data_IF_881192811902
#
_entry.id   IF_881192811902
#
_cell.length_a   1.000
_cell.length_b   1.000
_cell.length_c   1.000
_cell.angle_alpha   90.00
_cell.angle_beta   90.00
_cell.angle_gamma   90.00
#
_symmetry.space_group_name_H-M   'P 1'
#
loop_
_entity.id
_entity.type
_entity.pdbx_description
1 polymer ?
#
# COMPACT_ATOMS: atom_id res chain seq x y z
N UNK A 1 44.02 3.04 5.76
CA UNK A 1 43.15 2.92 6.77
C UNK A 1 42.09 2.89 6.65
N UNK A 2 41.05 1.71 6.07
CA UNK A 2 39.92 1.84 4.97
C UNK A 2 38.72 2.45 5.77
N UNK A 3 37.48 3.11 4.60
CA UNK A 3 36.75 3.47 4.87
C UNK A 3 35.78 2.58 4.74
N UNK A 4 35.11 1.29 4.88
CA UNK A 4 33.87 -0.04 4.48
C UNK A 4 32.82 1.00 4.11
N UNK A 5 32.83 1.59 2.73
CA UNK A 5 31.06 2.00 2.28
C UNK A 5 30.09 0.66 2.54
N UNK A 6 29.17 0.83 3.30
CA UNK A 6 28.43 0.02 3.49
C UNK A 6 26.85 -0.27 2.16
N UNK A 7 26.51 -1.32 1.65
CA UNK A 7 25.77 -1.14 0.46
C UNK A 7 24.69 -1.72 0.69
N UNK A 8 24.39 -1.85 1.64
CA UNK A 8 22.97 -2.25 2.16
C UNK A 8 21.60 -1.99 2.41
N UNK A 9 21.44 -0.44 1.27
CA UNK A 9 20.17 0.64 1.51
C UNK A 9 19.34 0.55 -0.07
N UNK A 10 20.08 -0.19 -0.91
CA UNK A 10 19.39 -0.29 -2.38
C UNK A 10 18.87 -1.25 -2.74
N UNK A 11 19.01 -2.22 -1.69
CA UNK A 11 18.13 -3.60 -1.84
C UNK A 11 17.21 -3.75 -1.75
N UNK A 12 16.66 -2.61 -1.09
CA UNK A 12 15.19 -3.41 -0.57
C UNK A 12 13.59 -3.07 -1.53
N UNK A 13 13.72 -1.89 -2.48
CA UNK A 13 13.20 -1.36 -3.14
C UNK A 13 12.77 -2.23 -4.23
N UNK A 14 13.94 -3.10 -4.95
CA UNK A 14 13.86 -3.83 -5.87
C UNK A 14 13.32 -5.48 -5.58
N UNK A 15 13.41 -5.35 -3.94
CA UNK A 15 12.66 -7.15 -3.87
C UNK A 15 11.17 -6.86 -3.75
N UNK A 16 10.54 -6.27 -3.43
CA UNK A 16 9.00 -6.28 -3.68
C UNK A 16 8.46 -6.99 -4.95
N UNK A 17 9.00 -6.40 -5.73
CA UNK A 17 9.05 -6.66 -7.63
C UNK A 17 8.95 -8.21 -7.83
N UNK A 18 9.88 -9.02 -6.85
CA UNK A 18 10.00 -10.67 -7.44
C UNK A 18 9.72 -11.53 -6.37
N UNK A 19 8.94 -10.97 -5.07
CA UNK A 19 8.15 -11.65 -4.19
C UNK A 19 7.06 -12.77 -4.47
N UNK A 20 6.98 -13.55 -4.07
CA UNK A 20 6.05 -14.57 -4.71
C UNK A 20 4.64 -14.22 -3.78
N UNK A 21 3.42 -13.82 -4.48
CA UNK A 21 2.24 -13.10 -3.69
C UNK A 21 1.83 -14.23 -3.15
N UNK A 22 1.23 -14.04 -1.74
CA UNK A 22 1.40 -15.22 -0.48
C UNK A 22 -0.79 -14.65 -1.10
N UNK A 23 -1.33 -16.00 -0.47
CA UNK A 23 -2.94 -16.00 -0.43
C UNK A 23 -3.38 -16.68 1.01
N UNK A 24 -3.94 -15.85 1.31
CA UNK A 24 -4.23 -16.32 3.05
C UNK A 24 -5.80 -16.52 2.91
N UNK A 25 -6.02 -17.89 3.25
CA UNK A 25 -7.17 -18.39 3.46
C UNK A 25 -7.90 -18.91 4.97
N UNK A 26 -8.57 -17.80 4.91
CA UNK A 26 -9.50 -18.32 6.85
C UNK A 26 -10.92 -19.07 6.01
N UNK A 27 -11.11 -20.13 7.06
CA UNK A 27 -12.11 -21.20 6.72
C UNK A 27 -11.91 -22.06 7.66
N UNK A 28 -13.01 -22.40 8.62
CA UNK A 28 -12.69 -23.57 9.28
C UNK A 28 -12.72 -24.84 9.28
N UNK A 29 -13.52 -25.37 8.07
CA UNK A 29 -13.27 -26.95 7.66
C UNK A 29 -12.06 -27.06 7.02
N UNK A 30 -11.04 -27.95 7.10
CA UNK A 30 -10.00 -28.28 7.15
C UNK A 30 -9.86 -28.71 5.88
N UNK A 31 -10.67 -29.69 5.24
CA UNK A 31 -10.78 -30.23 3.46
C UNK A 31 -11.04 -28.85 2.71
N UNK A 32 -11.91 -28.01 2.80
CA UNK A 32 -11.91 -26.72 2.53
C UNK A 32 -10.44 -26.17 2.10
N UNK A 33 -10.15 -25.82 3.04
CA UNK A 33 -8.26 -25.30 3.28
C UNK A 33 -7.81 -26.01 2.95
N UNK A 34 -7.48 -27.45 2.80
CA UNK A 34 -6.55 -28.15 2.08
C UNK A 34 -6.49 -28.29 0.55
N UNK A 35 -7.52 -28.19 -0.25
CA UNK A 35 -8.31 -28.27 -1.62
C UNK A 35 -7.81 -27.07 -1.81
N UNK A 36 -8.06 -25.61 -1.11
CA UNK A 36 -7.73 -24.42 -2.10
C UNK A 36 -6.24 -24.36 -1.70
N UNK A 37 -5.77 -25.05 -0.53
CA UNK A 37 -3.90 -24.51 -0.49
C UNK A 37 -3.53 -25.52 -1.80
N UNK A 38 -3.66 -26.98 -1.76
CA UNK A 38 -3.11 -27.34 -3.15
C UNK A 38 -3.33 -26.93 -4.69
N UNK A 39 -4.77 -25.66 -5.18
CA UNK A 39 -5.21 -24.77 -6.19
C UNK A 39 -4.59 -24.20 -6.36
N UNK A 40 -3.81 -23.27 -4.86
CA UNK A 40 -3.32 -22.15 -4.99
C UNK A 40 -1.71 -22.25 -5.16
N UNK A 41 -1.16 -23.29 -4.44
CA UNK A 41 -0.27 -23.85 -5.20
C UNK A 41 0.26 -24.32 -6.49
N UNK A 42 -0.91 -25.14 -6.75
CA UNK A 42 -0.20 -25.55 -8.34
C UNK A 42 -0.61 -24.35 -9.10
N UNK A 43 -1.23 -23.48 -9.05
CA UNK A 43 -1.39 -22.04 -9.56
C UNK A 43 0.01 -20.79 -9.77
N UNK A 44 1.09 -21.49 -8.63
CA UNK A 44 2.41 -20.55 -8.17
C UNK A 44 1.94 -19.35 -7.57
N UNK A 45 1.40 -19.31 -6.64
CA UNK A 45 1.27 -18.28 -5.50
C UNK A 45 1.43 -19.33 -4.22
N UNK A 46 1.62 -18.41 -3.31
CA UNK A 46 2.19 -19.21 -1.97
C UNK A 46 1.01 -19.21 -1.08
N UNK A 47 0.26 -20.20 -0.42
CA UNK A 47 -0.74 -19.94 0.04
C UNK A 47 -0.37 -20.65 1.68
N UNK A 48 -0.82 -19.64 2.66
CA UNK A 48 -1.67 -19.43 3.97
C UNK A 48 -2.53 -19.90 4.51
N UNK A 49 -2.79 -20.74 5.18
CA UNK A 49 -4.14 -21.55 6.05
C UNK A 49 -4.11 -21.24 7.35
N UNK A 50 -5.51 -20.86 8.05
CA UNK A 50 -5.85 -20.78 9.31
C UNK A 50 -7.20 -20.98 9.28
N UNK A 51 -7.11 -21.45 10.49
CA UNK A 51 -8.89 -22.31 11.28
C UNK A 51 -10.03 -21.12 11.81
N UNK A 52 -8.87 -20.18 11.65
CA UNK A 52 -10.25 -19.05 12.70
C UNK A 52 -9.68 -17.51 12.09
N UNK A 53 -10.64 -16.65 12.60
CA UNK A 53 -10.14 -14.82 12.12
C UNK A 53 -8.90 -14.61 13.27
N UNK A 54 -9.25 -15.45 14.55
CA UNK A 54 -8.33 -14.92 15.59
C UNK A 54 -6.57 -15.08 15.58
N UNK A 55 -6.66 -16.37 14.81
CA UNK A 55 -5.53 -17.08 14.34
C UNK A 55 -4.62 -16.07 13.21
N UNK A 56 -5.42 -15.97 12.35
CA UNK A 56 -5.40 -14.60 11.09
C UNK A 56 -5.02 -13.42 11.38
N UNK A 57 -5.58 -12.79 12.64
CA UNK A 57 -5.17 -11.54 13.08
C UNK A 57 -3.75 -11.56 13.96
N UNK A 58 -3.60 -12.76 14.28
CA UNK A 58 -2.14 -12.50 14.85
C UNK A 58 -1.10 -12.79 14.02
N UNK A 59 -1.59 -13.22 12.70
CA UNK A 59 -0.10 -13.56 11.60
C UNK A 59 0.59 -11.85 11.57
N UNK A 60 1.50 -11.28 11.13
CA UNK A 60 2.29 -10.64 11.27
C UNK A 60 1.83 -9.81 10.08
N UNK A 61 2.10 -8.63 9.56
CA UNK A 61 1.56 -8.20 7.95
C UNK A 61 3.40 -8.09 7.33
N UNK A 62 2.48 -8.38 6.30
CA UNK A 62 3.84 -8.49 5.46
C UNK A 62 3.50 -7.76 4.08
N UNK A 63 4.80 -7.15 3.87
CA UNK A 63 4.71 -6.24 2.53
C UNK A 63 4.99 -6.85 1.41
N UNK A 64 4.24 -7.81 1.25
CA UNK A 64 4.14 -8.45 -0.39
C UNK A 64 2.84 -8.67 -0.96
N UNK A 65 2.91 -8.76 -2.34
CA UNK A 65 1.25 -8.78 -2.72
C UNK A 65 0.92 -9.75 -1.64
N UNK A 66 -0.43 -9.51 -2.14
CA UNK A 66 -1.30 -10.58 -0.88
C UNK A 66 -2.91 -10.75 -0.97
N UNK A 67 -3.28 -11.63 -0.91
CA UNK A 67 -5.34 -11.31 -0.57
C UNK A 67 -5.46 -12.50 0.20
N UNK A 68 -6.59 -12.08 0.45
CA UNK A 68 -7.64 -13.06 1.90
C UNK A 68 -8.57 -13.88 1.17
N UNK A 69 -8.69 -15.03 0.93
CA UNK A 69 -9.94 -16.42 1.00
C UNK A 69 -10.44 -16.57 2.17
N UNK A 70 -12.11 -15.50 2.29
CA UNK A 70 -12.29 -16.04 3.87
C UNK A 70 -14.04 -16.33 3.67
N UNK A 71 -13.90 -17.00 4.43
CA UNK A 71 -15.17 -17.82 4.48
C UNK A 71 -15.95 -16.66 5.69
N UNK A 72 -17.27 -16.45 5.00
CA UNK A 72 -18.41 -15.36 6.02
C UNK A 72 -18.83 -16.06 7.03
N UNK A 73 -18.52 -18.01 7.34
CA UNK A 73 -18.88 -18.18 8.58
C UNK A 73 -17.95 -18.86 9.29
N UNK A 74 -17.21 -18.25 10.30
CA UNK A 74 -16.83 -19.00 11.06
C UNK A 74 -16.73 -18.67 12.65
N UNK A 75 -16.68 -19.36 13.39
CA UNK A 75 -16.97 -20.01 14.34
C UNK A 75 -16.69 -18.88 15.70
N UNK A 76 -15.72 -18.11 15.18
CA UNK A 76 -15.31 -16.94 16.13
C UNK A 76 -15.45 -15.55 15.84
N UNK A 77 -15.80 -15.20 14.68
CA UNK A 77 -16.13 -13.44 14.07
C UNK A 77 -16.49 -13.91 13.24
N UNK A 78 -17.65 -13.55 12.39
CA UNK A 78 -18.18 -13.38 11.28
C UNK A 78 -17.28 -12.73 10.36
N UNK A 79 -17.00 -13.03 9.07
CA UNK A 79 -15.81 -12.49 8.12
C UNK A 79 -16.49 -11.14 7.55
N UNK A 80 -17.63 -10.39 7.58
CA UNK A 80 -17.86 -9.17 7.76
C UNK A 80 -17.12 -8.71 8.74
N UNK A 81 -17.17 -8.84 9.61
CA UNK A 81 -16.89 -8.51 10.79
C UNK A 81 -14.89 -8.19 11.02
N UNK A 82 -14.64 -9.69 10.68
CA UNK A 82 -13.29 -9.23 9.95
C UNK A 82 -12.72 -8.59 9.05
N UNK A 83 -13.46 -8.43 8.03
CA UNK A 83 -13.12 -7.37 6.84
C UNK A 83 -13.25 -5.77 7.02
N UNK A 84 -13.78 -5.20 8.65
CA UNK A 84 -14.15 -4.09 8.94
C UNK A 84 -12.37 -3.63 9.81
N UNK A 85 -12.17 -4.95 10.46
CA UNK A 85 -11.11 -4.85 11.38
C UNK A 85 -9.44 -4.95 10.22
N UNK A 86 -9.76 -5.94 9.49
CA UNK A 86 -8.69 -5.71 7.94
C UNK A 86 -8.37 -4.18 7.38
N UNK A 87 -9.63 -3.90 7.19
CA UNK A 87 -9.53 -2.41 6.30
C UNK A 87 -9.18 -1.24 7.62
N UNK A 88 -8.99 -1.22 8.27
CA UNK A 88 -8.12 -0.13 9.46
C UNK A 88 -6.60 -0.59 9.51
N UNK A 89 -6.08 -1.83 9.03
CA UNK A 89 -4.76 -1.95 9.70
C UNK A 89 -3.87 -2.68 8.31
N UNK A 90 -4.61 -2.96 7.22
CA UNK A 90 -4.03 -3.56 5.74
C UNK A 90 -5.52 -3.47 4.94
N UNK A 91 -5.34 -1.93 4.39
CA UNK A 91 -5.57 -1.45 3.35
C UNK A 91 -5.59 -1.88 1.78
N UNK A 92 -4.16 -2.38 2.08
CA UNK A 92 -3.44 -3.28 0.71
C UNK A 92 -3.79 -5.03 0.27
N UNK A 93 -4.39 -5.33 1.74
CA UNK A 93 -5.42 -6.64 1.58
C UNK A 93 -6.69 -6.99 0.38
N UNK A 94 -6.85 -7.26 -0.45
CA UNK A 94 -7.72 -7.25 -1.20
C UNK A 94 -8.62 -8.83 -0.35
N UNK A 95 -10.21 -8.88 0.21
CA UNK A 95 -10.80 -10.00 -0.38
C UNK A 95 -11.91 -10.82 -0.85
N UNK A 96 -11.40 -11.99 -0.82
CA UNK A 96 -12.62 -12.65 -1.66
C UNK A 96 -13.44 -13.35 -0.36
N UNK A 97 -14.68 -13.42 -0.78
CA UNK A 97 -15.74 -13.90 -0.08
C UNK A 97 -16.20 -15.20 -0.26
N UNK A 98 -15.78 -16.45 0.44
CA UNK A 98 -16.17 -17.83 -0.32
C UNK A 98 -17.28 -18.16 1.23
N UNK A 99 -18.67 -18.83 0.39
CA UNK A 99 -19.90 -18.90 1.94
C UNK A 99 -20.24 -20.27 1.07
N UNK A 100 -21.21 -21.05 1.85
CA UNK A 100 -21.66 -22.17 1.74
C UNK A 100 -23.52 -21.48 1.32
N UNK A 101 -23.59 -20.10 2.08
CA UNK A 101 -24.93 -19.49 1.93
C UNK A 101 -24.81 -18.20 1.27
N UNK A 102 -25.17 -18.72 -0.24
CA UNK A 102 -25.17 -17.13 -0.89
C UNK A 102 -26.63 -16.17 -0.33
N UNK A 103 -26.58 -15.35 1.14
CA UNK A 103 -27.61 -14.68 0.97
C UNK A 103 -26.82 -13.09 0.37
N UNK A 104 -28.35 -12.66 -0.56
CA UNK A 104 -28.04 -11.14 -0.98
C UNK A 104 -27.71 -10.00 -0.48
N UNK A 105 -28.32 -9.88 1.27
CA UNK A 105 -27.96 -8.74 1.75
C UNK A 105 -26.08 -8.72 2.25
N UNK A 106 -25.85 -9.70 2.90
CA UNK A 106 -24.54 -9.82 3.20
C UNK A 106 -23.51 -9.90 1.79
N UNK A 107 -23.71 -10.37 0.68
CA UNK A 107 -22.97 -9.94 -0.75
C UNK A 107 -23.12 -8.46 -0.64
N UNK A 108 -24.43 -7.81 -0.87
CA UNK A 108 -24.34 -6.35 -1.01
C UNK A 108 -23.37 -5.93 -0.06
N UNK A 109 -23.11 -5.85 1.32
CA UNK A 109 -22.55 -5.24 2.22
C UNK A 109 -21.21 -5.76 2.08
N UNK A 110 -20.31 -6.78 2.11
CA UNK A 110 -19.62 -7.41 1.62
C UNK A 110 -18.53 -6.70 0.47
N UNK A 111 -19.31 -6.51 -0.74
CA UNK A 111 -19.04 -5.65 -2.10
C UNK A 111 -19.24 -4.21 -1.80
N UNK A 112 -19.96 -3.69 -1.22
CA UNK A 112 -19.80 -1.93 -0.58
C UNK A 112 -19.13 -1.49 0.39
N UNK A 113 -18.45 -2.57 0.86
CA UNK A 113 -17.04 -2.60 1.96
C UNK A 113 -15.85 -3.04 1.53
N UNK A 114 -16.09 -3.13 0.41
CA UNK A 114 -14.62 -2.87 -0.71
C UNK A 114 -14.31 -4.15 -0.95
N UNK A 115 -14.95 -5.60 -1.22
CA UNK A 115 -14.58 -7.12 -1.31
C UNK A 115 -14.16 -7.07 -2.91
N UNK A 116 -13.42 -7.41 -3.17
CA UNK A 116 -12.66 -8.00 -4.77
C UNK A 116 -14.06 -8.85 -5.09
N UNK A 117 -14.49 -9.98 -4.73
CA UNK A 117 -15.11 -11.16 -5.11
C UNK A 117 -16.14 -11.83 -3.69
N UNK A 118 -17.20 -11.81 -4.05
CA UNK A 118 -17.87 -12.94 -3.56
C UNK A 118 -18.56 -14.13 -4.16
N UNK A 119 -17.79 -15.29 -3.69
CA UNK A 119 -18.29 -16.88 -4.34
C UNK A 119 -18.89 -17.50 -2.89
N UNK A 120 -19.88 -18.26 -3.71
CA UNK A 120 -21.05 -19.25 -3.17
C UNK A 120 -20.28 -20.79 -3.66
N UNK A 121 -20.07 -21.38 -2.59
CA UNK A 121 -19.82 -22.60 -2.83
C UNK A 121 -20.54 -23.56 -3.03
N UNK A 122 -20.62 -24.30 -4.14
CA UNK A 122 -19.52 -24.35 -4.92
C UNK A 122 -19.14 -23.91 -5.80
N UNK A 123 -18.20 -23.70 -6.62
CA UNK A 123 -17.46 -22.87 -7.24
C UNK A 123 -16.23 -23.47 -8.17
N UNK A 124 -16.32 -22.83 -9.09
CA UNK A 124 -15.32 -23.48 -10.23
C UNK A 124 -13.89 -22.55 -9.79
N UNK A 125 -12.90 -23.68 -10.07
CA UNK A 125 -11.10 -23.43 -9.91
C UNK A 125 -10.73 -22.26 -10.47
N UNK A 126 -11.34 -22.27 -11.93
CA UNK A 126 -11.15 -20.72 -12.85
C UNK A 126 -11.84 -19.51 -12.17
N UNK A 127 -12.83 -19.30 -11.36
CA UNK A 127 -13.53 -18.46 -10.95
C UNK A 127 -12.94 -17.72 -10.02
N UNK A 128 -12.45 -18.69 -9.19
CA UNK A 128 -11.63 -18.24 -7.81
C UNK A 128 -10.20 -18.03 -7.88
N UNK A 129 -9.48 -18.31 -9.23
CA UNK A 129 -8.23 -18.18 -9.98
C UNK A 129 -8.25 -17.01 -10.19
N UNK A 130 -9.17 -16.76 -11.09
CA UNK A 130 -9.21 -15.61 -12.04
C UNK A 130 -9.68 -14.23 -10.73
N UNK A 131 -10.83 -14.13 -9.43
CA UNK A 131 -10.86 -13.38 -8.36
C UNK A 131 -9.24 -13.22 -7.47
N UNK A 132 -7.96 -14.24 -7.52
CA UNK A 132 -7.08 -14.11 -7.24
C UNK A 132 -6.21 -13.12 -7.71
N UNK A 133 -6.13 -13.29 -8.77
CA UNK A 133 -5.07 -12.30 -9.39
C UNK A 133 -5.43 -11.09 -9.81
N UNK A 134 -6.95 -11.18 -9.99
CA UNK A 134 -6.87 -9.66 -9.56
C UNK A 134 -6.85 -8.89 -8.27
N UNK A 135 -7.12 -9.53 -7.41
CA UNK A 135 -7.17 -8.94 -5.92
C UNK A 135 -5.37 -9.13 -5.63
N UNK A 136 -4.33 -9.94 -5.83
CA UNK A 136 -3.41 -9.72 -6.08
C UNK A 136 -2.69 -8.74 -7.01
N UNK A 137 -3.20 -8.33 -8.02
CA UNK A 137 -2.92 -7.10 -8.81
C UNK A 137 -3.72 -5.49 -8.20
N UNK A 138 -4.24 -5.69 -7.81
CA UNK A 138 -4.64 -4.47 -6.29
C UNK A 138 -3.92 -4.31 -5.44
N UNK A 139 -3.68 -5.54 -4.85
CA UNK A 139 -2.56 -5.55 -3.63
C UNK A 139 -1.06 -4.84 -3.94
N UNK A 140 -0.78 -5.22 -5.14
CA UNK A 140 0.39 -4.85 -5.96
C UNK A 140 0.41 -3.30 -6.36
N UNK A 141 -0.24 -3.31 -6.65
CA UNK A 141 -0.63 -1.68 -7.22
C UNK A 141 -0.45 -0.60 -5.55
N UNK A 142 -1.84 -0.94 -4.72
CA UNK A 142 -1.69 0.01 -3.33
C UNK A 142 -0.21 -0.83 -3.02
N UNK A 143 0.43 -1.29 -2.56
CA UNK A 143 1.83 -1.37 -2.24
C UNK A 143 2.88 -0.49 -2.76
N UNK A 144 2.65 -0.17 -4.35
CA UNK A 144 3.99 0.47 -4.91
C UNK A 144 2.97 1.47 -4.83
N UNK A 145 1.99 2.22 -4.53
CA UNK A 145 1.34 3.46 -3.88
C UNK A 145 1.71 4.00 -2.84
N UNK A 146 2.15 2.85 -2.06
CA UNK A 146 2.63 3.53 -0.51
C UNK A 146 3.69 3.66 -0.78
N UNK A 147 5.13 2.61 -1.13
CA UNK A 147 5.83 2.86 -1.20
C UNK A 147 6.59 4.00 -1.88
N UNK A 148 5.61 4.31 -2.93
CA UNK A 148 6.23 5.77 -3.62
C UNK A 148 5.85 6.82 -2.46
N UNK A 149 4.72 6.83 -1.75
CA UNK A 149 4.37 8.32 -0.99
C UNK A 149 5.44 8.56 0.10
N UNK A 150 5.90 6.86 0.79
CA UNK A 150 6.64 6.97 1.82
C UNK A 150 8.03 7.43 1.29
N UNK A 151 8.28 7.10 0.01
CA UNK A 151 9.93 7.46 -0.81
C UNK A 151 9.79 8.79 -1.03
N UNK A 152 8.78 9.56 -1.06
CA UNK A 152 8.31 11.23 -1.08
C UNK A 152 8.65 12.02 0.12
N UNK A 153 8.34 11.36 1.22
CA UNK A 153 8.37 11.50 2.62
C UNK A 153 9.46 11.42 3.33
N UNK A 154 10.25 10.50 2.74
CA UNK A 154 11.87 10.72 3.25
C UNK A 154 12.56 11.27 2.44
N UNK A 155 12.33 11.44 1.12
CA UNK A 155 12.67 12.93 0.47
C UNK A 155 12.38 14.19 1.33
N UNK A 156 11.40 14.17 1.96
CA UNK A 156 10.92 15.90 1.58
C UNK A 156 11.37 15.48 3.46
N UNK A 157 11.46 14.53 4.54
CA UNK A 157 12.69 14.62 5.77
C UNK A 157 13.74 15.13 5.68
N UNK A 158 14.55 14.80 4.34
CA UNK A 158 15.69 15.10 4.36
C UNK A 158 16.24 16.60 3.97
N UNK A 159 15.27 17.25 3.61
CA UNK A 159 15.11 18.79 3.53
C UNK A 159 15.53 19.78 4.37
N UNK A 160 16.82 20.64 4.15
CA UNK A 160 17.27 21.33 5.40
C UNK A 160 15.22 22.22 5.78
N UNK A 161 15.59 23.29 6.72
CA UNK A 161 14.21 23.96 7.07
C UNK A 161 14.16 25.01 5.79
N UNK A 162 15.43 25.70 5.45
CA UNK A 162 15.35 26.70 4.31
C UNK A 162 15.04 25.86 2.77
N UNK A 163 15.42 25.03 2.93
CA UNK A 163 15.12 23.94 1.31
C UNK A 163 13.25 24.02 1.50
N UNK A 164 12.98 23.29 2.62
CA UNK A 164 11.11 23.84 2.72
C UNK A 164 10.65 24.78 2.68
N UNK A 165 11.24 25.95 2.86
CA UNK A 165 10.42 27.22 3.08
C UNK A 165 10.97 27.68 1.34
N UNK A 166 11.64 27.07 0.73
CA UNK A 166 11.74 27.38 -0.81
C UNK A 166 10.99 26.64 -1.73
N UNK A 167 10.87 25.53 -0.68
CA UNK A 167 10.16 24.09 -1.59
C UNK A 167 8.43 25.23 -1.71
N UNK A 168 8.07 25.18 -0.16
CA UNK A 168 6.53 25.42 -0.13
C UNK A 168 5.90 26.76 -0.53
N UNK A 169 6.85 28.03 -1.17
CA UNK A 169 6.76 29.18 -1.40
C UNK A 169 6.49 28.62 -3.35
N UNK A 170 7.90 28.32 -4.27
CA UNK A 170 7.94 27.80 -5.00
C UNK A 170 6.75 26.89 -5.95
N UNK A 171 6.30 25.99 -5.16
CA UNK A 171 5.26 25.55 -5.21
C UNK A 171 3.43 26.00 -5.79
N UNK A 172 3.69 26.56 -4.88
CA UNK A 172 2.40 28.20 -4.73
C UNK A 172 2.63 28.47 -5.89
N UNK A 173 3.44 28.66 -6.75
CA UNK A 173 4.07 29.55 -8.43
C UNK A 173 5.01 30.70 -7.36
N UNK A 174 5.34 31.06 -6.91
CA UNK A 174 5.86 32.34 -6.53
C UNK A 174 7.06 32.06 -7.25
N UNK A 175 7.50 33.31 -8.28
CA UNK A 175 9.13 33.82 -8.65
C UNK A 175 10.07 33.53 -7.57
N UNK A 176 11.31 33.34 -8.60
CA UNK A 176 12.82 33.80 -6.99
C UNK A 176 12.64 34.75 -6.46
N UNK A 177 12.69 36.17 -7.24
CA UNK A 177 12.17 37.16 -6.41
C UNK A 177 11.08 37.37 -5.78
N UNK A 178 10.21 36.74 -5.68
CA UNK A 178 9.18 37.01 -4.83
C UNK A 178 9.46 36.18 -3.52
N UNK A 179 10.36 34.65 -3.58
CA UNK A 179 10.59 34.02 -2.98
C UNK A 179 11.61 34.47 -2.12
N UNK A 180 12.50 35.41 -2.59
CA UNK A 180 14.04 36.41 -2.16
C UNK A 180 13.14 37.39 -0.93
N UNK A 181 12.03 37.46 -1.54
CA UNK A 181 11.76 38.86 -0.82
C UNK A 181 10.91 38.15 0.72
N UNK A 182 10.44 37.18 0.32
CA UNK A 182 9.67 36.54 1.75
C UNK A 182 10.30 35.76 2.56
N UNK A 183 11.56 35.36 1.95
CA UNK A 183 12.75 34.92 3.07
C UNK A 183 13.91 35.86 3.75
N UNK A 184 13.77 36.97 2.89
CA UNK A 184 14.64 37.72 3.36
C UNK A 184 15.97 37.40 2.58
N UNK A 185 16.05 36.80 1.65
CA UNK A 185 17.36 36.23 1.16
C UNK A 185 17.34 36.33 -0.47
N UNK A 186 18.40 36.70 -1.25
CA UNK A 186 18.86 36.56 -2.70
C UNK A 186 18.56 35.87 -3.46
N UNK A 187 18.06 36.37 -4.69
CA UNK A 187 17.68 35.55 -5.52
C UNK A 187 18.02 34.34 -6.44
N UNK A 188 19.29 34.67 -6.16
CA UNK A 188 20.52 33.51 -6.41
C UNK A 188 20.72 32.75 -5.33
N UNK A 189 20.57 32.99 -4.27
CA UNK A 189 20.60 32.00 -3.11
C UNK A 189 19.17 31.43 -3.14
N UNK A 190 18.00 31.60 -3.69
CA UNK A 190 16.56 30.95 -3.59
C UNK A 190 16.82 29.94 -5.39
N UNK A 191 17.83 30.66 -5.89
CA UNK A 191 17.85 29.24 -7.53
C UNK A 191 18.70 28.41 -6.50
N UNK A 192 19.75 28.42 -5.73
CA UNK A 192 20.60 27.22 -5.26
C UNK A 192 20.02 26.90 -4.64
N UNK A 193 18.96 27.22 -3.54
CA UNK A 193 18.16 26.42 -3.09
C UNK A 193 17.21 25.49 -3.09
N UNK A 194 16.77 26.17 -4.84
CA UNK A 194 15.44 25.20 -5.49
C UNK A 194 16.55 23.78 -6.25
N UNK A 195 17.41 24.26 -7.05
CA UNK A 195 18.48 23.27 -7.23
C UNK A 195 18.72 21.79 -6.09
N UNK A 196 18.86 22.42 -4.81
CA UNK A 196 19.23 21.15 -4.28
C UNK A 196 17.76 20.56 -3.62
N UNK A 197 16.48 21.43 -4.17
CA UNK A 197 15.28 20.77 -3.35
C UNK A 197 14.73 19.77 -4.67
N UNK A 198 15.08 20.38 -5.94
CA UNK A 198 14.87 19.17 -6.74
C UNK A 198 15.31 18.02 -6.77
N UNK A 199 17.12 17.90 -6.54
CA UNK A 199 18.25 16.90 -6.47
C UNK A 199 17.57 16.08 -5.32
N UNK A 200 17.35 16.34 -4.07
CA UNK A 200 16.54 16.26 -3.07
C UNK A 200 15.56 15.03 -3.12
N UNK A 201 14.50 16.17 -3.81
CA UNK A 201 13.12 15.69 -3.97
C UNK A 201 13.02 14.47 -5.29
N UNK A 202 13.90 14.14 -6.12
CA UNK A 202 14.23 13.64 -7.12
C UNK A 202 13.41 14.05 -8.19
N UNK A 203 13.30 15.18 -8.24
CA UNK A 203 11.93 15.59 -9.49
C UNK A 203 12.70 16.00 -10.86
N UNK A 204 12.12 15.56 -10.98
CA UNK A 204 12.42 15.43 -12.80
C UNK A 204 12.02 16.05 -13.64
N UNK A 205 11.01 17.06 -13.49
CA UNK A 205 10.83 18.56 -13.61
C UNK A 205 10.01 19.44 -12.60
N UNK A 206 9.62 20.48 -12.60
CA UNK A 206 8.85 21.52 -11.87
C UNK A 206 7.65 20.88 -11.15
N UNK A 207 6.92 20.46 -12.46
CA UNK A 207 5.55 19.92 -12.52
C UNK A 207 5.80 18.90 -11.82
N UNK A 208 6.87 17.51 -11.31
CA UNK A 208 6.93 16.69 -11.30
C UNK A 208 7.15 17.09 -9.48
N UNK A 209 7.20 18.12 -9.18
CA UNK A 209 7.62 18.64 -7.90
C UNK A 209 6.63 19.01 -7.11
N UNK A 210 5.60 19.75 -8.04
CA UNK A 210 4.30 20.35 -7.47
C UNK A 210 3.04 18.80 -7.29
N UNK A 211 3.26 17.70 -8.07
CA UNK A 211 2.82 17.12 -7.66
C UNK A 211 3.31 15.71 -6.37
N UNK A 212 4.41 15.72 -6.28
CA UNK A 212 4.99 14.99 -5.33
C UNK A 212 4.66 16.09 -4.12
N UNK A 213 4.51 17.37 -3.75
CA UNK A 213 4.08 18.17 -3.13
C UNK A 213 2.50 18.06 -2.75
N UNK A 214 1.17 17.92 -3.69
CA UNK A 214 0.34 17.41 -3.37
C UNK A 214 0.28 16.69 -2.86
N UNK A 215 0.70 15.29 -2.31
CA UNK A 215 1.18 14.22 -1.70
C UNK A 215 1.57 14.34 -0.36
N UNK A 216 2.16 15.73 0.32
CA UNK A 216 2.76 15.84 1.53
C UNK A 216 1.69 16.65 2.43
N UNK A 217 1.64 16.22 3.50
CA UNK A 217 1.04 17.30 4.39
C UNK A 217 1.86 18.17 4.64
N UNK A 218 1.73 19.27 3.38
CA UNK A 218 2.32 20.55 3.47
C UNK A 218 1.53 21.46 4.75
N UNK A 219 2.29 22.07 5.82
CA UNK A 219 1.35 22.39 6.36
C UNK A 219 0.94 23.49 6.16
N UNK A 220 -0.34 23.85 5.81
CA UNK A 220 -1.12 24.93 6.28
C UNK A 220 -0.96 25.86 7.30
N UNK A 221 -0.51 25.07 7.99
CA UNK A 221 -0.61 25.56 9.39
C UNK A 221 1.08 26.26 9.51
N UNK A 222 1.74 27.61 9.58
CA UNK A 222 2.43 28.45 9.82
C UNK A 222 1.86 29.88 9.52
N UNK A 223 0.97 30.06 10.47
CA UNK A 223 0.52 31.61 10.71
C UNK A 223 -0.33 31.32 12.04
N UNK A 224 0.59 31.33 12.89
CA UNK A 224 0.74 31.68 14.50
C UNK A 224 1.50 32.47 14.90
#
# INVERSE_FOLDING_TARGET
MGSTNSPVRKSRLALTSRATPMVFIVDDDVSVRESLELMIRFAGWQPQTFSSAQEFLSCPRLVTPSCLVLDITLPDLNGLDLQKRIAADRLDMPIIFITAYGDVPKTVQAMKAGAVEFLTKPFGDEVLLSAIRQAIERSRAALGHEAKIRSIRDAYASLSHRERQVMALVVRGLLNKQVGGELGISEITVKAHRGRVMQKMRAKSFADLVKMAATLPLAADQNG
#
